data_IF_193106857001
#
_entry.id   IF_193106857001
#
_cell.length_a   1.000
_cell.length_b   1.000
_cell.length_c   1.000
_cell.angle_alpha   90.00
_cell.angle_beta   90.00
_cell.angle_gamma   90.00
#
_symmetry.space_group_name_H-M   'P 1'
#
loop_
_entity.id
_entity.type
_entity.pdbx_description
1 polymer ?
#
# COMPACT_ATOMS: atom_id res chain seq x y z
N UNK A 1 -18.77 46.77 -41.92
CA UNK A 1 -17.49 46.78 -41.29
C UNK A 1 -18.37 46.41 -40.10
N UNK A 2 -18.18 44.68 -40.78
CA UNK A 2 -18.12 43.19 -39.74
C UNK A 2 -16.76 42.92 -39.15
N UNK A 3 -16.44 42.54 -37.79
CA UNK A 3 -14.88 42.04 -37.22
C UNK A 3 -15.64 40.79 -37.06
N UNK A 4 -14.95 39.76 -37.25
CA UNK A 4 -15.13 38.33 -37.20
C UNK A 4 -14.57 38.00 -36.07
N UNK A 5 -14.86 37.60 -34.99
CA UNK A 5 -14.30 37.39 -33.64
C UNK A 5 -13.62 35.97 -34.03
N UNK A 6 -12.10 35.85 -34.18
CA UNK A 6 -12.43 33.82 -34.06
C UNK A 6 -12.36 33.57 -32.43
N UNK A 7 -13.06 32.95 -31.95
CA UNK A 7 -12.29 32.25 -30.93
C UNK A 7 -11.98 30.74 -31.15
N UNK A 8 -10.33 31.29 -30.51
CA UNK A 8 -9.79 30.40 -30.39
C UNK A 8 -10.20 29.29 -29.17
N UNK A 9 -10.71 27.94 -29.16
CA UNK A 9 -10.62 27.22 -28.60
C UNK A 9 -9.54 26.49 -27.98
N UNK A 10 -9.08 26.83 -27.17
CA UNK A 10 -7.92 26.69 -26.25
C UNK A 10 -8.47 24.97 -25.69
N UNK A 11 -7.94 24.07 -26.94
CA UNK A 11 -7.95 22.31 -26.20
C UNK A 11 -7.34 22.98 -24.95
N UNK A 12 -7.50 22.47 -23.76
CA UNK A 12 -6.83 22.00 -22.84
C UNK A 12 -6.43 20.61 -22.95
N UNK A 13 -5.29 20.23 -23.72
CA UNK A 13 -4.82 18.92 -23.41
C UNK A 13 -4.48 18.68 -21.83
N UNK A 14 -5.30 18.06 -21.18
CA UNK A 14 -5.43 17.05 -19.90
C UNK A 14 -3.99 16.26 -20.19
N UNK A 15 -3.28 16.50 -19.20
CA UNK A 15 -1.92 16.06 -18.78
C UNK A 15 -2.12 14.42 -19.15
N UNK A 16 -1.58 14.19 -20.60
CA UNK A 16 -1.55 12.78 -20.76
C UNK A 16 -0.63 11.99 -19.53
N UNK A 17 -1.98 11.30 -18.95
CA UNK A 17 -1.13 10.26 -17.55
C UNK A 17 -0.01 9.32 -18.38
N UNK A 18 1.42 9.22 -18.38
CA UNK A 18 2.05 8.39 -18.81
C UNK A 18 1.80 7.49 -18.64
N UNK A 19 1.68 6.80 -20.26
CA UNK A 19 1.03 5.54 -20.10
C UNK A 19 1.91 4.17 -18.92
N UNK A 20 0.99 3.88 -17.90
CA UNK A 20 1.80 2.33 -16.91
C UNK A 20 2.55 1.72 -17.44
N UNK A 21 3.12 1.63 -16.98
CA UNK A 21 4.30 0.19 -17.67
C UNK A 21 3.16 -0.97 -17.38
N UNK A 22 3.22 -1.60 -18.03
CA UNK A 22 2.18 -2.77 -18.50
C UNK A 22 2.72 -4.01 -17.25
N UNK A 23 4.07 -3.91 -16.82
CA UNK A 23 4.37 -5.30 -16.32
C UNK A 23 3.94 -4.89 -15.21
N UNK A 24 3.46 -3.76 -14.36
CA UNK A 24 2.75 -3.53 -13.21
C UNK A 24 1.69 -3.49 -13.32
N UNK A 25 1.17 -2.95 -14.11
CA UNK A 25 -0.83 -3.21 -14.72
C UNK A 25 -1.43 -4.76 -14.28
N UNK A 26 -2.25 -4.94 -13.31
CA UNK A 26 -2.29 -6.00 -12.62
C UNK A 26 -2.66 -6.17 -11.03
N UNK A 27 -2.95 -7.49 -10.50
CA UNK A 27 -3.24 -7.60 -9.64
C UNK A 27 -2.06 -8.82 -8.55
N UNK A 28 -1.57 -8.28 -7.39
CA UNK A 28 -0.47 -8.53 -6.87
C UNK A 28 -0.67 -8.76 -5.65
N UNK A 29 -0.42 -10.08 -4.76
CA UNK A 29 -0.23 -9.99 -3.23
C UNK A 29 0.93 -10.16 -3.03
N UNK A 30 1.04 -9.20 -1.48
CA UNK A 30 2.60 -9.04 -0.85
C UNK A 30 2.87 -10.39 -0.29
N UNK A 31 4.91 -10.60 -0.38
CA UNK A 31 5.19 -12.06 0.22
C UNK A 31 5.17 -11.45 1.56
N UNK A 32 4.56 -12.93 2.10
CA UNK A 32 4.52 -12.35 3.70
C UNK A 32 5.90 -12.34 4.81
N UNK A 33 7.01 -12.91 3.83
CA UNK A 33 8.04 -12.81 4.94
C UNK A 33 8.78 -11.36 4.36
N UNK A 34 8.95 -10.41 3.15
CA UNK A 34 8.88 -9.31 2.43
C UNK A 34 8.48 -8.24 4.09
N UNK A 35 7.02 -8.70 3.92
CA UNK A 35 5.82 -8.16 4.88
C UNK A 35 6.17 -8.23 6.17
N UNK A 36 6.60 -9.02 6.97
CA UNK A 36 7.20 -9.26 8.04
C UNK A 36 8.26 -8.39 8.47
N UNK A 37 9.65 -8.41 7.82
CA UNK A 37 10.60 -7.93 7.71
C UNK A 37 10.44 -6.33 7.51
N UNK A 38 9.71 -5.73 7.01
CA UNK A 38 9.40 -4.49 7.25
C UNK A 38 8.65 -4.22 8.40
N UNK A 39 7.87 -4.51 8.67
CA UNK A 39 6.70 -4.54 10.29
C UNK A 39 8.01 -4.39 10.74
N UNK A 40 8.36 -5.56 10.92
CA UNK A 40 9.36 -5.12 12.39
C UNK A 40 10.60 -4.15 12.02
N UNK A 41 11.07 -3.78 11.24
CA UNK A 41 11.85 -2.53 11.10
C UNK A 41 11.09 -1.06 11.36
N UNK A 42 9.73 -1.06 11.05
CA UNK A 42 9.01 0.11 11.47
C UNK A 42 8.73 0.16 12.88
N UNK A 43 7.80 -0.74 13.26
CA UNK A 43 7.31 -1.63 14.59
C UNK A 43 8.24 -1.41 15.75
N UNK A 44 9.90 -1.58 15.74
CA UNK A 44 10.42 -2.02 16.36
C UNK A 44 10.43 -3.32 16.81
N UNK A 45 9.47 -4.12 16.50
CA UNK A 45 9.11 -5.89 16.70
C UNK A 45 10.48 -6.88 16.77
N UNK A 46 11.04 -7.35 17.90
CA UNK A 46 11.59 -8.59 18.05
C UNK A 46 11.06 -9.71 16.79
N UNK A 47 10.06 -10.15 17.39
CA UNK A 47 9.02 -10.97 16.61
C UNK A 47 8.01 -10.17 15.57
N UNK A 48 7.62 -11.22 14.37
CA UNK A 48 6.10 -10.71 13.81
C UNK A 48 6.07 -12.23 13.11
N UNK A 49 4.67 -12.25 12.85
CA UNK A 49 4.64 -13.66 12.44
C UNK A 49 3.00 -12.60 11.44
N UNK A 50 2.93 -12.79 9.91
CA UNK A 50 1.82 -12.82 9.08
C UNK A 50 1.25 -13.63 8.77
N UNK A 51 0.15 -13.39 8.86
CA UNK A 51 -1.22 -14.91 7.84
C UNK A 51 -2.14 -14.11 7.29
N UNK A 52 -2.77 -14.22 6.13
CA UNK A 52 -3.81 -13.44 5.55
C UNK A 52 -3.22 -12.56 4.02
N UNK A 53 -3.61 -11.60 3.49
CA UNK A 53 -3.34 -11.13 2.14
C UNK A 53 -3.55 -9.87 2.29
N UNK A 54 -2.62 -9.02 2.16
CA UNK A 54 -2.78 -7.74 1.42
C UNK A 54 -2.03 -8.01 -0.08
N UNK A 55 -3.52 -7.35 -0.59
CA UNK A 55 -3.84 -7.48 -2.00
C UNK A 55 -3.67 -6.03 -2.84
N UNK A 56 -2.79 -5.66 -3.62
CA UNK A 56 -2.53 -4.66 -4.70
C UNK A 56 -2.91 -4.67 -5.70
N UNK A 57 -3.93 -3.99 -6.51
CA UNK A 57 -4.15 -4.07 -7.72
C UNK A 57 -3.92 -2.56 -8.24
N UNK A 58 -3.62 -2.66 -9.78
CA UNK A 58 -3.16 -1.14 -10.30
C UNK A 58 -3.76 -1.29 -11.68
N UNK A 59 -4.58 -0.43 -12.19
CA UNK A 59 -5.06 -0.05 -13.08
C UNK A 59 -3.92 0.45 -14.32
N UNK A 60 -4.43 0.54 -15.89
CA UNK A 60 -3.71 0.92 -16.75
C UNK A 60 -3.69 2.68 -16.96
N UNK A 61 -4.52 3.46 -15.92
CA UNK A 61 -4.49 4.37 -16.05
C UNK A 61 -3.81 5.08 -14.79
N UNK A 62 -3.22 4.05 -13.63
CA UNK A 62 -2.35 4.30 -12.69
C UNK A 62 -3.18 4.56 -11.29
N UNK A 63 -4.90 4.05 -11.41
CA UNK A 63 -5.62 4.16 -10.67
C UNK A 63 -5.33 2.66 -9.71
N UNK A 64 -5.09 2.76 -8.74
CA UNK A 64 -4.67 2.08 -7.79
C UNK A 64 -5.31 1.62 -6.32
N UNK A 65 -5.11 0.19 -5.84
CA UNK A 65 -6.04 0.07 -4.57
C UNK A 65 -5.40 -1.12 -4.08
N UNK A 66 -5.41 -1.07 -2.58
CA UNK A 66 -4.77 -2.14 -1.73
C UNK A 66 -6.20 -3.00 -1.10
N UNK A 67 -6.46 -4.03 -0.57
CA UNK A 67 -7.35 -4.47 0.07
C UNK A 67 -6.92 -5.59 1.15
N UNK A 68 -6.83 -5.53 2.41
CA UNK A 68 -6.73 -5.90 3.53
C UNK A 68 -7.83 -6.99 3.92
N UNK A 69 -7.99 -8.35 3.97
CA UNK A 69 -8.79 -9.51 4.16
C UNK A 69 -8.33 -9.83 5.24
N UNK A 70 -9.17 -10.42 6.73
CA UNK A 70 -8.44 -10.76 7.84
C UNK A 70 -7.28 -10.72 7.87
N UNK A 71 -6.60 -9.80 7.59
CA UNK A 71 -4.82 -10.02 7.86
C UNK A 71 -4.51 -9.91 8.96
N UNK A 72 -4.15 -11.00 9.51
CA UNK A 72 -3.96 -11.06 11.00
C UNK A 72 -2.16 -10.82 10.97
N UNK A 73 -1.84 -10.00 12.62
CA UNK A 73 -0.04 -9.76 12.50
C UNK A 73 -0.06 -9.80 14.09
N UNK A 74 0.71 -10.80 14.29
CA UNK A 74 1.11 -11.36 15.43
C UNK A 74 2.25 -10.83 15.71
N UNK A 75 2.44 -10.27 16.79
CA UNK A 75 4.01 -8.95 17.21
C UNK A 75 4.39 -9.05 18.78
N UNK A 76 5.51 -8.95 19.03
CA UNK A 76 6.77 -8.71 20.20
C UNK A 76 7.26 -7.67 19.96
N UNK A 77 7.19 -6.59 20.68
CA UNK A 77 8.30 -5.30 20.84
C UNK A 77 8.55 -5.58 22.14
N UNK A 78 9.71 -5.39 22.61
CA UNK A 78 10.71 -5.59 23.89
C UNK A 78 10.06 -4.74 24.67
N UNK A 79 9.94 -5.81 26.28
CA UNK A 79 9.30 -5.15 27.04
C UNK A 79 7.60 -4.79 27.18
N UNK A 80 7.39 -5.59 26.06
CA UNK A 80 4.99 -5.34 25.96
C UNK A 80 5.17 -7.10 25.80
N UNK A 81 3.86 -6.91 26.13
CA UNK A 81 3.25 -8.11 26.27
C UNK A 81 3.28 -8.52 24.65
N UNK A 82 2.74 -9.58 23.73
CA UNK A 82 1.82 -10.05 22.63
C UNK A 82 0.83 -9.49 22.19
N UNK A 83 0.73 -8.93 20.57
CA UNK A 83 -0.32 -8.27 20.31
C UNK A 83 -0.51 -8.82 18.90
N UNK A 84 -1.38 -9.38 19.11
CA UNK A 84 -2.54 -9.80 17.90
C UNK A 84 -3.71 -8.68 17.37
N UNK A 85 -3.12 -8.84 15.83
CA UNK A 85 -4.36 -7.42 15.09
C UNK A 85 -4.52 -7.62 14.26
N UNK A 86 -6.28 -7.69 13.78
CA UNK A 86 -6.63 -8.34 12.90
C UNK A 86 -7.13 -7.18 11.97
N UNK A 87 -7.15 -7.50 10.95
CA UNK A 87 -6.77 -5.76 10.19
C UNK A 87 -7.99 -6.11 9.11
N UNK A 88 -8.46 -5.41 8.86
CA UNK A 88 -9.55 -5.53 7.38
C UNK A 88 -9.92 -4.07 6.77
N UNK A 89 -9.97 -4.08 5.70
CA UNK A 89 -10.30 -2.96 5.00
C UNK A 89 -9.56 -2.50 3.76
N UNK A 90 -9.22 -1.39 3.40
CA UNK A 90 -8.38 -1.32 2.05
C UNK A 90 -7.94 0.38 2.04
N UNK A 91 -7.40 0.92 0.67
CA UNK A 91 -6.91 1.85 0.36
C UNK A 91 -6.99 2.34 -1.25
N UNK A 92 -7.41 3.52 -1.37
CA UNK A 92 -7.36 3.87 -3.01
C UNK A 92 -6.23 4.86 -3.04
N UNK A 93 -5.71 4.71 -4.37
CA UNK A 93 -3.51 5.39 -4.28
C UNK A 93 -3.50 5.47 -5.88
N UNK A 94 -2.55 6.73 -6.07
CA UNK A 94 -2.59 6.44 -7.65
C UNK A 94 -1.36 6.21 -7.62
N UNK A 95 -0.18 5.15 -8.09
CA UNK A 95 1.20 5.20 -8.47
C UNK A 95 1.58 5.72 -9.83
N UNK A 96 2.32 6.46 -9.91
CA UNK A 96 3.24 7.31 -10.92
C UNK A 96 4.38 6.03 -11.68
N UNK A 97 4.47 5.54 -12.06
CA UNK A 97 5.88 4.55 -12.66
C UNK A 97 6.34 5.32 -13.44
N UNK A 98 7.40 6.66 -13.41
CA UNK A 98 8.37 6.95 -14.53
C UNK A 98 9.96 6.52 -14.29
N UNK A 99 10.06 6.21 -15.48
CA UNK A 99 12.05 5.81 -15.68
C UNK A 99 12.11 4.45 -14.28
N UNK A 100 11.29 3.76 -14.49
CA UNK A 100 10.93 2.39 -12.94
C UNK A 100 11.04 3.32 -12.07
N UNK A 101 10.83 4.29 -11.66
CA UNK A 101 10.68 5.31 -10.56
C UNK A 101 8.99 5.03 -9.77
N UNK A 102 8.41 4.38 -8.75
CA UNK A 102 7.62 4.27 -8.88
C UNK A 102 7.26 5.39 -7.38
N UNK A 103 6.10 6.22 -7.68
CA UNK A 103 5.62 6.90 -6.50
C UNK A 103 3.98 7.05 -6.32
N UNK A 104 3.78 6.30 -5.21
CA UNK A 104 2.59 5.84 -4.82
C UNK A 104 2.16 7.24 -3.88
N UNK A 105 0.81 7.45 -4.18
CA UNK A 105 -0.10 8.79 -3.44
C UNK A 105 -0.97 8.09 -2.93
N UNK A 106 -1.50 7.92 -1.51
CA UNK A 106 -2.42 7.54 -1.04
C UNK A 106 -3.39 8.72 -1.10
N UNK A 107 -4.57 8.45 -1.54
CA UNK A 107 -5.60 9.37 -1.57
C UNK A 107 -7.17 8.74 -0.74
N UNK A 108 -7.36 7.61 -0.59
CA UNK A 108 -8.30 7.66 0.77
C UNK A 108 -7.94 6.40 1.28
N UNK A 109 -8.49 5.95 2.68
CA UNK A 109 -8.13 5.04 3.31
C UNK A 109 -9.23 4.77 4.13
N UNK A 110 -9.07 3.61 4.49
CA UNK A 110 -9.94 2.77 5.70
C UNK A 110 -9.69 1.22 6.16
N UNK A 111 -9.27 1.39 7.42
CA UNK A 111 -9.09 0.33 8.17
C UNK A 111 -9.32 0.03 9.46
N UNK A 112 -9.97 -1.36 9.74
CA UNK A 112 -10.60 -1.66 10.86
C UNK A 112 -9.23 -2.77 11.32
N UNK A 113 -8.70 -2.19 12.55
CA UNK A 113 -8.18 -3.21 13.85
C UNK A 113 -8.32 -3.65 14.65
N UNK A 114 -8.79 -4.55 15.14
CA UNK A 114 -9.23 -5.77 16.28
C UNK A 114 -8.06 -5.87 17.05
N UNK A 115 -7.28 -5.70 17.91
CA UNK A 115 -5.74 -5.66 18.97
C UNK A 115 -6.66 -6.64 19.68
N UNK A 116 -5.71 -7.77 20.43
CA UNK A 116 -5.78 -9.01 21.23
C UNK A 116 -4.28 -8.42 21.71
N UNK A 117 -4.13 -8.86 23.44
CA UNK A 117 -3.33 -9.24 24.38
C UNK A 117 -3.39 -10.52 24.78
N UNK A 118 -3.18 -11.33 24.25
CA UNK A 118 -3.52 -12.66 24.73
C UNK A 118 -2.65 -12.78 26.40
N UNK A 119 -1.78 -12.19 26.12
CA UNK A 119 -0.48 -12.39 27.33
C UNK A 119 -1.25 -11.75 28.85
N UNK A 120 -2.03 -10.99 29.01
CA UNK A 120 -3.25 -10.12 29.77
C UNK A 120 -4.64 -10.23 30.09
N UNK A 121 -4.87 -11.25 31.18
CA UNK A 121 -6.00 -11.63 31.46
C UNK A 121 -7.22 -10.48 31.52
N UNK A 122 -8.17 -10.81 31.21
CA UNK A 122 -9.06 -9.62 31.97
C UNK A 122 -8.76 -8.45 30.68
N UNK A 123 -8.30 -8.19 29.77
CA UNK A 123 -8.25 -6.99 28.50
C UNK A 123 -9.11 -7.47 27.95
N UNK A 124 -10.55 -6.72 27.73
CA UNK A 124 -11.33 -7.22 26.06
C UNK A 124 -10.48 -6.56 25.16
N UNK A 125 -10.53 -6.74 24.15
CA UNK A 125 -10.48 -6.76 22.30
C UNK A 125 -10.43 -4.95 22.86
N UNK A 126 -9.44 -4.56 21.71
CA UNK A 126 -9.43 -2.89 21.61
C UNK A 126 -9.71 -2.76 20.27
N UNK A 127 -10.84 -2.29 19.77
CA UNK A 127 -11.10 -1.74 18.15
C UNK A 127 -10.26 -0.16 18.36
N UNK A 128 -9.72 -0.27 16.86
CA UNK A 128 -9.78 1.01 16.36
C UNK A 128 -10.23 1.22 14.45
N UNK A 129 -9.83 2.57 14.21
CA UNK A 129 -10.49 2.73 12.80
C UNK A 129 -9.46 3.72 12.40
N UNK A 130 -8.92 3.20 11.56
CA UNK A 130 -7.88 4.34 10.67
C UNK A 130 -8.76 5.08 9.60
N UNK A 131 -8.76 6.05 9.53
CA UNK A 131 -8.96 6.75 8.58
C UNK A 131 -7.81 7.96 7.61
N UNK A 132 -8.42 8.31 6.03
CA UNK A 132 -7.16 9.49 5.45
C UNK A 132 -7.07 10.64 6.73
N UNK A 133 -8.05 10.88 7.53
CA UNK A 133 -6.77 11.80 8.79
C UNK A 133 -5.97 11.75 9.54
N UNK A 134 -5.90 10.28 10.00
CA UNK A 134 -5.36 9.61 10.80
C UNK A 134 -3.83 9.74 10.05
N UNK A 135 -3.70 10.04 9.04
CA UNK A 135 -2.55 9.76 7.95
C UNK A 135 -1.42 10.08 8.29
N UNK A 136 -1.78 11.58 9.26
CA UNK A 136 -0.13 12.19 9.92
C UNK A 136 -0.13 11.48 11.08
N UNK A 137 0.67 10.46 11.06
CA UNK A 137 0.85 9.64 12.17
C UNK A 137 0.91 8.14 11.83
N UNK A 138 0.43 7.64 10.97
CA UNK A 138 0.66 6.26 10.22
C UNK A 138 1.66 6.03 9.53
N UNK A 139 3.06 5.96 9.61
CA UNK A 139 4.11 5.22 9.49
C UNK A 139 3.64 4.03 8.89
N UNK A 140 5.08 3.90 8.08
CA UNK A 140 5.25 2.30 7.45
C UNK A 140 4.40 1.76 5.90
N UNK A 141 3.97 0.91 5.92
CA UNK A 141 3.30 0.26 4.87
C UNK A 141 1.90 0.80 4.31
N UNK A 142 1.47 1.81 4.92
CA UNK A 142 0.25 2.20 4.17
C UNK A 142 0.73 3.38 3.76
N UNK A 143 1.81 4.00 3.79
CA UNK A 143 2.24 5.72 3.77
C UNK A 143 2.66 5.71 2.36
N UNK A 144 2.38 6.99 2.19
CA UNK A 144 3.09 7.69 0.36
C UNK A 144 4.60 7.31 0.62
N UNK A 145 4.86 6.35 -0.67
CA UNK A 145 6.18 6.39 -0.63
C UNK A 145 6.71 6.12 -2.10
N UNK A 146 8.15 6.85 -2.34
CA UNK A 146 9.11 6.61 -3.64
C UNK A 146 10.08 6.03 -3.70
N UNK A 147 10.35 5.42 -4.89
CA UNK A 147 11.53 4.46 -4.81
C UNK A 147 11.70 3.73 -6.49
N UNK A 148 12.90 3.10 -6.61
CA UNK A 148 12.66 2.11 -7.97
C UNK A 148 12.01 0.86 -7.79
N UNK A 149 11.79 0.46 -9.06
CA UNK A 149 10.69 -0.72 -8.90
C UNK A 149 11.75 -1.49 -9.96
N UNK A 150 11.35 -2.89 -9.82
CA UNK A 150 11.67 -4.00 -10.97
C UNK A 150 10.09 -4.81 -11.02
N UNK A 151 9.88 -5.28 -12.45
CA UNK A 151 8.53 -5.69 -12.79
C UNK A 151 9.25 -7.33 -13.55
N UNK A 152 8.52 -8.43 -12.97
CA UNK A 152 8.25 -9.23 -14.37
C UNK A 152 6.95 -10.16 -14.01
N UNK A 153 6.98 -10.85 -15.20
CA UNK A 153 5.10 -12.14 -15.37
C UNK A 153 4.65 -12.16 -14.24
N UNK A 154 5.86 -12.29 -12.85
CA UNK A 154 5.33 -12.94 -11.95
C UNK A 154 5.35 -12.11 -10.28
N UNK A 155 6.71 -11.27 -10.55
CA UNK A 155 7.02 -10.52 -9.20
C UNK A 155 7.06 -9.23 -9.46
N UNK A 156 6.52 -8.04 -8.75
CA UNK A 156 7.24 -6.48 -8.48
C UNK A 156 7.98 -6.69 -7.39
N UNK A 157 8.86 -5.75 -7.31
CA UNK A 157 9.75 -5.53 -6.45
C UNK A 157 9.91 -4.43 -6.08
N UNK A 158 9.48 -3.62 -5.06
CA UNK A 158 9.37 -2.33 -4.78
C UNK A 158 10.46 -1.92 -4.21
N UNK A 159 11.70 -1.39 -4.48
CA UNK A 159 12.77 -0.63 -3.47
C UNK A 159 12.52 0.89 -3.02
N UNK A 160 12.40 0.91 -1.90
CA UNK A 160 12.09 2.46 -1.18
C UNK A 160 13.41 3.62 -1.16
N UNK A 161 13.04 4.49 -1.32
CA UNK A 161 14.75 5.33 -1.23
C UNK A 161 14.92 5.58 0.12
N UNK A 162 14.66 5.21 1.09
CA UNK A 162 14.99 5.77 2.45
C UNK A 162 15.93 4.43 2.69
N UNK A 163 17.07 4.99 2.73
CA UNK A 163 18.21 4.17 3.03
C UNK A 163 18.41 3.49 4.57
N UNK A 164 18.15 1.97 4.13
CA UNK A 164 18.48 0.86 4.69
C UNK A 164 16.79 0.15 4.45
N UNK A 165 15.91 0.69 4.19
CA UNK A 165 14.24 0.00 3.66
C UNK A 165 14.28 -1.14 3.22
N UNK A 166 13.92 -1.93 3.96
CA UNK A 166 13.45 -3.42 2.99
C UNK A 166 12.83 -3.45 1.79
N UNK A 167 13.07 -4.08 0.76
CA UNK A 167 12.02 -4.56 -0.43
C UNK A 167 10.98 -4.93 -0.47
N UNK A 168 10.01 -4.33 -1.25
CA UNK A 168 8.79 -4.85 -0.84
C UNK A 168 8.57 -5.89 -2.10
N UNK A 169 8.14 -7.29 -1.81
CA UNK A 169 7.68 -8.00 -2.91
C UNK A 169 6.75 -8.64 -2.44
N UNK A 170 6.16 -8.65 -4.23
CA UNK A 170 4.93 -8.86 -4.26
C UNK A 170 4.87 -9.98 -5.63
N UNK A 171 3.72 -10.89 -5.52
CA UNK A 171 3.10 -12.16 -6.35
C UNK A 171 2.05 -11.68 -7.78
N UNK A 172 1.98 -11.99 -8.84
CA UNK A 172 1.06 -11.14 -9.32
C UNK A 172 0.08 -12.59 -9.21
N UNK A 173 -1.58 -12.29 -8.97
CA UNK A 173 -2.54 -12.68 -8.81
C UNK A 173 -3.30 -12.85 -10.00
N UNK A 174 -3.38 -14.33 -10.34
CA UNK A 174 -4.16 -14.62 -11.82
C UNK A 174 -5.57 -14.22 -11.39
N UNK A 175 -6.63 -13.29 -12.02
CA UNK A 175 -7.87 -13.62 -12.09
C UNK A 175 -8.42 -14.70 -11.98
N UNK A 176 -9.44 -15.29 -10.76
CA UNK A 176 -9.82 -16.29 -10.66
C UNK A 176 -11.16 -16.13 -12.28
N UNK A 177 -10.55 -17.75 -12.85
CA UNK A 177 -11.29 -17.40 -13.87
C UNK A 177 -13.01 -18.01 -13.91
#
# INVERSE_FOLDING_TARGET
MFYRLIIASACLASPAFSEMDPCVVGSWRVDPESFEMQFKQVSGAEEAFIEGGLVMSVGADGQSSFTLNDLLISSRVAGQPRTVMFLNGGSAFSLDPQDQIFISILDHMQISVEVHIPDLAGIPPMEMRFTEDDLEGVSGIFATASGAYTCNESELVLLPEEEGSIPYIWYRIEPEE
#
